data_IF_519811617486
#
_entry.id   IF_519811617486
#
_cell.length_a   1.000
_cell.length_b   1.000
_cell.length_c   1.000
_cell.angle_alpha   90.00
_cell.angle_beta   90.00
_cell.angle_gamma   90.00
#
_symmetry.space_group_name_H-M   'P 1'
#
loop_
_entity.id
_entity.type
_entity.pdbx_description
1 polymer ?
#
# COMPACT_ATOMS: atom_id res chain seq x y z
N UNK A 1 5.00 17.88 -14.25
CA UNK A 1 4.92 17.25 -13.01
C UNK A 1 5.92 17.55 -12.23
N UNK A 2 6.23 18.47 -11.30
CA UNK A 2 7.87 18.41 -10.47
C UNK A 2 8.16 17.21 -9.87
N UNK A 3 8.80 16.35 -10.43
CA UNK A 3 9.69 15.45 -9.81
C UNK A 3 9.92 15.52 -8.01
N UNK A 4 9.16 15.16 -7.88
CA UNK A 4 9.35 14.78 -6.20
C UNK A 4 10.71 14.84 -5.74
N UNK A 5 11.69 15.58 -5.71
CA UNK A 5 13.40 15.53 -5.30
C UNK A 5 13.05 15.28 -3.69
N UNK A 6 13.68 13.92 -2.79
CA UNK A 6 13.32 14.04 -1.75
C UNK A 6 13.65 12.84 -1.69
N UNK A 7 14.10 12.18 -0.33
CA UNK A 7 14.29 11.03 0.43
C UNK A 7 12.89 10.69 0.58
N UNK A 8 11.80 9.18 0.12
CA UNK A 8 10.71 9.00 0.81
C UNK A 8 10.44 9.10 2.03
N UNK A 9 9.46 9.48 2.82
CA UNK A 9 9.53 9.98 4.06
C UNK A 9 9.53 8.04 4.58
N UNK A 10 10.02 8.30 6.18
CA UNK A 10 10.48 7.41 6.73
C UNK A 10 8.88 6.31 6.89
N UNK A 11 8.49 5.27 6.99
CA UNK A 11 7.40 4.15 6.97
C UNK A 11 7.36 3.62 8.30
N UNK A 12 6.42 3.38 9.03
CA UNK A 12 6.70 2.84 10.25
C UNK A 12 5.39 1.77 10.12
N UNK A 13 5.95 0.39 10.65
CA UNK A 13 5.29 -0.60 10.59
C UNK A 13 4.98 -1.19 12.03
N UNK A 14 3.90 -1.05 12.25
CA UNK A 14 3.67 -1.88 13.81
C UNK A 14 2.88 -2.87 13.68
N UNK A 15 3.27 -4.32 13.50
CA UNK A 15 2.77 -5.77 13.89
C UNK A 15 2.23 -6.46 14.93
N UNK A 16 1.11 -6.74 14.95
CA UNK A 16 0.73 -7.90 16.31
C UNK A 16 0.10 -9.08 15.22
N UNK A 17 0.18 -10.42 16.18
CA UNK A 17 -0.38 -11.85 15.43
C UNK A 17 -1.95 -11.08 14.69
N UNK A 18 -2.74 -10.38 14.99
CA UNK A 18 -4.20 -10.25 13.96
C UNK A 18 -3.76 -9.08 13.00
N UNK A 19 -2.98 -8.13 13.10
CA UNK A 19 -2.95 -6.66 12.20
C UNK A 19 -1.91 -6.62 12.36
N UNK A 20 -1.81 -5.43 10.96
CA UNK A 20 -0.33 -4.72 10.55
C UNK A 20 -1.17 -2.99 10.47
N UNK A 21 -0.66 -2.59 11.06
CA UNK A 21 -0.28 -1.47 10.47
C UNK A 21 1.06 -0.48 10.31
N UNK A 22 0.30 0.42 9.27
CA UNK A 22 1.38 1.28 8.40
C UNK A 22 1.08 2.50 8.38
N UNK A 23 2.32 3.36 9.17
CA UNK A 23 1.80 4.76 8.98
C UNK A 23 2.83 5.35 8.03
N UNK A 24 2.34 6.48 6.94
CA UNK A 24 3.56 6.99 6.89
C UNK A 24 3.43 8.71 6.74
N UNK A 25 4.22 10.12 6.80
CA UNK A 25 3.81 10.98 6.93
C UNK A 25 4.29 11.95 5.16
N UNK A 26 3.17 12.19 4.32
CA UNK A 26 3.31 13.02 3.05
C UNK A 26 2.69 13.86 3.15
N UNK A 27 3.19 15.11 2.60
CA UNK A 27 2.95 16.59 2.59
C UNK A 27 2.10 16.89 4.07
N UNK A 28 2.91 17.06 5.16
CA UNK A 28 2.29 17.02 6.76
C UNK A 28 1.02 16.25 7.44
N UNK A 29 0.65 15.23 6.12
CA UNK A 29 -0.91 14.63 6.24
C UNK A 29 0.13 12.97 6.98
N UNK A 30 -0.35 12.10 8.02
CA UNK A 30 -0.28 11.07 8.07
C UNK A 30 -1.34 10.64 7.49
N UNK A 31 -0.91 9.64 6.95
CA UNK A 31 -1.34 8.28 6.36
C UNK A 31 -1.46 7.00 7.02
N UNK A 32 -2.37 6.20 7.27
CA UNK A 32 -2.59 5.15 7.97
C UNK A 32 -3.53 4.35 7.22
N UNK A 33 -2.37 2.80 7.17
CA UNK A 33 -3.05 2.09 6.47
C UNK A 33 -3.44 0.84 7.79
N UNK A 34 -4.55 -0.19 7.95
CA UNK A 34 -4.84 -1.23 8.77
C UNK A 34 -5.05 -2.16 7.94
N UNK A 35 -4.32 -3.53 8.03
CA UNK A 35 -4.78 -4.86 7.41
C UNK A 35 -4.56 -5.77 8.98
N UNK A 36 -5.87 -6.36 8.54
CA UNK A 36 -6.57 -7.36 9.76
C UNK A 36 -6.23 -8.90 8.74
N UNK A 37 -5.74 -9.99 9.60
CA UNK A 37 -5.25 -10.90 8.75
C UNK A 37 -6.40 -12.25 9.04
N UNK A 38 -7.28 -11.93 9.67
CA UNK A 38 -8.96 -12.57 9.59
C UNK A 38 -9.24 -12.71 8.21
N UNK A 39 -8.59 -12.06 7.00
CA UNK A 39 -9.63 -11.97 5.80
C UNK A 39 -10.46 -11.39 5.45
N UNK A 40 -10.77 -10.40 6.55
CA UNK A 40 -11.90 -9.14 6.74
C UNK A 40 -11.05 -8.34 5.86
N UNK A 41 -12.60 -7.66 5.10
CA UNK A 41 -12.13 -5.96 4.38
C UNK A 41 -11.58 -5.13 5.38
N UNK A 42 -10.70 -4.49 5.22
CA UNK A 42 -10.31 -3.15 5.62
C UNK A 42 -10.95 -2.49 4.58
N UNK A 43 -10.93 -1.08 5.39
CA UNK A 43 -11.31 0.72 4.16
C UNK A 43 -10.22 1.65 5.24
N UNK A 44 -9.26 1.71 4.08
CA UNK A 44 -8.49 3.25 4.83
C UNK A 44 -8.22 3.96 3.92
N UNK A 45 -8.67 4.95 4.69
CA UNK A 45 -8.98 6.76 3.76
C UNK A 45 -7.60 7.05 3.94
N UNK A 46 -7.29 7.70 2.30
CA UNK A 46 -5.81 8.13 2.85
C UNK A 46 -6.26 9.70 1.70
N UNK A 47 -6.09 10.56 2.19
CA UNK A 47 -6.63 11.70 1.46
C UNK A 47 -7.72 11.47 0.67
N UNK A 48 -7.56 11.74 -0.58
CA UNK A 48 -8.65 11.28 -1.46
C UNK A 48 -8.79 10.32 -2.02
N UNK A 49 -8.38 9.29 -1.47
CA UNK A 49 -8.38 7.62 -2.30
C UNK A 49 -8.86 6.69 -0.55
N UNK A 50 -9.69 6.16 -1.59
CA UNK A 50 -10.32 4.94 -0.78
C UNK A 50 -10.14 3.63 -1.17
N UNK A 51 -8.91 3.25 -0.08
CA UNK A 51 -8.32 1.48 -0.53
C UNK A 51 -9.85 0.79 0.48
N UNK A 52 -9.86 -0.15 -0.54
CA UNK A 52 -10.82 -1.51 0.07
C UNK A 52 -10.16 -3.01 -0.55
N UNK A 53 -9.77 -3.34 0.46
CA UNK A 53 -8.62 -4.28 0.70
C UNK A 53 -8.60 -5.72 1.88
N UNK A 54 -8.07 -6.36 1.22
CA UNK A 54 -7.91 -7.88 1.96
C UNK A 54 -6.80 -7.95 2.32
N UNK A 55 -5.93 -8.86 3.16
CA UNK A 55 -4.58 -9.31 3.41
C UNK A 55 -4.60 -10.34 4.01
N UNK A 56 -3.83 -11.02 3.84
CA UNK A 56 -3.66 -12.28 4.26
C UNK A 56 -1.77 -13.20 3.73
N UNK A 57 -1.51 -14.10 5.23
CA UNK A 57 -0.09 -14.72 4.57
C UNK A 57 -0.27 -15.82 3.96
N UNK A 58 0.98 -15.46 2.38
CA UNK A 58 1.18 -16.67 1.82
C UNK A 58 2.46 -17.14 1.81
N UNK A 59 3.34 -18.17 2.90
CA UNK A 59 4.38 -18.35 3.42
C UNK A 59 5.05 -17.32 3.87
N UNK A 60 6.05 -16.69 3.58
CA UNK A 60 6.72 -15.11 4.61
C UNK A 60 6.12 -13.82 3.39
N UNK A 61 5.52 -14.19 2.80
CA UNK A 61 5.10 -13.09 2.09
C UNK A 61 3.53 -12.51 2.46
N UNK A 62 3.11 -11.58 2.69
CA UNK A 62 1.79 -10.70 3.15
C UNK A 62 1.38 -9.97 1.64
N UNK A 63 0.49 -10.94 1.60
CA UNK A 63 -0.07 -10.34 -0.04
C UNK A 63 -1.72 -9.35 0.90
N UNK A 64 -1.69 -8.10 0.23
CA UNK A 64 -3.21 -7.38 0.20
C UNK A 64 -3.28 -6.92 -1.33
N UNK A 65 -4.95 -7.59 -1.53
CA UNK A 65 -5.30 -7.16 -2.81
C UNK A 65 -6.92 -6.27 -2.61
N UNK A 66 -7.08 -5.71 -3.51
CA UNK A 66 -8.73 -5.12 -3.82
C UNK A 66 -8.62 -3.85 -4.60
N UNK A 67 -9.41 -3.13 -4.46
CA UNK A 67 -10.00 -2.41 -5.35
C UNK A 67 -9.44 -0.70 -4.92
N UNK A 68 -8.69 0.68 -5.39
CA UNK A 68 -8.89 1.88 -4.68
C UNK A 68 -9.49 2.64 -5.70
N UNK A 69 -10.38 3.63 -5.11
CA UNK A 69 -11.26 4.61 -5.51
C UNK A 69 -10.85 6.18 -5.37
N UNK A 70 -11.13 6.99 -6.11
CA UNK A 70 -10.55 8.32 -5.86
C UNK A 70 -11.65 9.22 -6.74
N UNK A 71 -11.84 10.33 -5.99
CA UNK A 71 -12.63 11.82 -6.55
C UNK A 71 -11.52 12.75 -6.78
N UNK A 72 -11.99 13.10 -7.58
CA UNK A 72 -10.60 14.37 -8.33
C UNK A 72 -11.49 15.25 -9.10
N UNK A 73 -11.30 16.49 -8.91
CA UNK A 73 -12.02 18.13 -9.99
C UNK A 73 -11.93 17.11 -11.15
N UNK A 74 -11.39 16.27 -11.85
CA UNK A 74 -11.29 15.50 -13.30
C UNK A 74 -12.27 14.55 -13.22
N UNK A 75 -12.72 14.38 -12.13
CA UNK A 75 -14.08 12.98 -12.06
C UNK A 75 -13.52 11.83 -10.96
N UNK A 76 -14.33 10.74 -11.45
CA UNK A 76 -13.88 9.31 -10.48
C UNK A 76 -13.24 8.34 -11.28
N UNK A 77 -12.31 7.84 -10.56
CA UNK A 77 -11.28 6.44 -10.72
C UNK A 77 -11.39 5.45 -10.06
N UNK A 78 -11.32 4.51 -10.85
CA UNK A 78 -10.80 3.26 -10.02
C UNK A 78 -10.10 2.23 -10.29
N UNK A 79 -9.19 1.55 -9.60
CA UNK A 79 -8.36 0.76 -10.13
C UNK A 79 -8.18 -0.79 -9.17
N UNK A 80 -7.58 -1.76 -9.74
CA UNK A 80 -7.43 -3.34 -8.91
C UNK A 80 -5.98 -2.88 -8.04
N UNK A 81 -5.80 -3.85 -7.29
CA UNK A 81 -4.57 -3.18 -6.06
C UNK A 81 -4.03 -4.73 -6.22
N UNK A 82 -2.87 -4.82 -6.48
CA UNK A 82 -2.25 -5.99 -5.48
C UNK A 82 -0.87 -5.40 -4.92
N UNK A 83 -0.73 -5.70 -4.19
CA UNK A 83 0.47 -5.58 -3.29
C UNK A 83 1.09 -6.86 -1.89
N UNK A 84 2.05 -7.29 -2.55
CA UNK A 84 3.09 -7.73 -1.80
C UNK A 84 4.26 -7.10 -1.15
N UNK A 85 4.34 -7.51 0.10
CA UNK A 85 5.73 -7.25 0.91
C UNK A 85 6.37 -8.65 0.97
N UNK A 86 7.46 -8.37 1.86
CA UNK A 86 8.55 -9.56 2.05
C UNK A 86 9.63 -9.21 2.74
N UNK A 87 10.86 -9.60 3.60
CA UNK A 87 12.00 -9.05 3.54
C UNK A 87 13.01 -10.18 2.64
N UNK A 88 13.68 -9.20 2.40
CA UNK A 88 14.89 -9.92 1.28
C UNK A 88 15.80 -10.53 1.88
N UNK A 89 16.50 -11.40 1.66
CA UNK A 89 17.50 -12.01 2.41
C UNK A 89 18.49 -11.68 3.22
N UNK A 90 18.51 -9.94 2.78
CA UNK A 90 19.32 -8.93 3.52
C UNK A 90 18.37 -8.17 4.70
N UNK A 91 17.54 -8.54 4.97
CA UNK A 91 16.76 -8.12 5.63
C UNK A 91 15.59 -6.75 5.78
N UNK A 92 15.88 -6.74 4.18
CA UNK A 92 15.33 -5.39 3.82
C UNK A 92 13.84 -5.33 3.36
N UNK A 93 13.01 -4.56 3.60
CA UNK A 93 11.65 -4.92 3.19
C UNK A 93 11.62 -4.10 1.52
N UNK A 94 11.11 -5.37 1.36
CA UNK A 94 10.66 -5.23 -0.34
C UNK A 94 9.09 -5.21 -0.47
N UNK A 95 8.52 -4.34 -1.44
CA UNK A 95 7.38 -3.87 -1.43
C UNK A 95 6.86 -3.67 -3.13
N UNK A 96 6.08 -5.07 -3.31
CA UNK A 96 5.97 -4.73 -5.34
C UNK A 96 4.62 -4.23 -5.08
N UNK A 97 4.38 -3.20 -6.02
CA UNK A 97 2.50 -3.29 -6.10
C UNK A 97 2.42 -3.34 -7.70
N UNK A 98 1.37 -3.68 -7.98
CA UNK A 98 0.48 -4.10 -9.39
C UNK A 98 -0.64 -3.26 -9.05
N UNK A 99 -1.16 -2.61 -10.35
CA UNK A 99 -2.55 -1.85 -10.17
C UNK A 99 -2.78 -2.00 -11.98
N UNK A 100 -4.27 -2.18 -11.84
CA UNK A 100 -4.75 -2.03 -13.17
C UNK A 100 -5.82 -1.23 -13.46
N UNK A 101 -5.84 -0.43 -13.72
CA UNK A 101 -6.91 0.70 -14.48
C UNK A 101 -7.96 -0.09 -15.02
N UNK A 102 -9.15 0.53 -15.51
CA UNK A 102 -10.23 0.70 -15.43
C UNK A 102 -10.12 0.20 -17.43
N UNK A 103 -8.76 0.51 -18.15
CA UNK A 103 -8.87 0.12 -19.38
C UNK A 103 -7.97 -0.84 -19.55
N UNK A 104 -8.16 -1.81 -18.73
CA UNK A 104 -6.76 -3.18 -18.60
C UNK A 104 -5.24 -2.86 -18.61
N UNK A 105 -5.04 -1.65 -18.26
CA UNK A 105 -3.77 -1.18 -18.03
C UNK A 105 -3.06 -1.49 -17.02
N UNK A 106 -2.08 -2.50 -17.23
CA UNK A 106 -1.42 -2.38 -15.74
C UNK A 106 0.16 -2.10 -15.29
N UNK A 107 0.47 -1.65 -14.28
CA UNK A 107 1.47 -1.10 -14.28
C UNK A 107 2.36 -2.22 -12.62
N UNK A 108 3.58 -2.03 -12.78
CA UNK A 108 4.16 -2.80 -11.85
C UNK A 108 5.33 -1.83 -11.12
N UNK A 109 5.42 -2.03 -9.57
CA UNK A 109 6.56 -0.69 -9.18
C UNK A 109 7.00 -1.62 -7.72
N UNK A 110 8.48 -1.79 -7.61
CA UNK A 110 9.14 -2.64 -7.09
C UNK A 110 10.03 -1.14 -5.98
N UNK A 111 9.85 -1.48 -4.47
CA UNK A 111 10.26 -0.29 -3.87
C UNK A 111 11.12 -1.62 -2.59
N UNK A 112 11.86 -0.83 -2.43
CA UNK A 112 13.33 -1.09 -1.46
C UNK A 112 13.35 0.17 -0.04
N UNK A 113 12.96 -0.73 1.49
CA UNK A 113 13.39 -0.11 2.15
C UNK A 113 14.54 -0.54 3.33
N UNK A 114 15.28 -0.20 3.54
CA UNK A 114 16.39 -0.29 4.93
C UNK A 114 15.88 0.43 6.15
N UNK A 115 15.66 -0.53 7.09
CA UNK A 115 15.18 -0.24 8.29
C UNK A 115 16.69 0.34 8.42
N UNK A 116 16.21 1.62 9.35
CA UNK A 116 16.60 2.70 10.23
C UNK A 116 16.88 2.21 11.97
#
# INVERSE_FOLDING_TARGET
>A
MKAITGAPPPLTITQTPERLTIERTRFEQTIRFVHDFDGRENKNVTGAQLHTTRSRWEGARLITEGTVFQVTSQGETSWTLEEVRWLTPRGELAVEVTQVDEDDKAGTVLRIFKKR
#
